data_IF_841844470889
#
_entry.id   IF_841844470889
#
_cell.length_a   1.000
_cell.length_b   1.000
_cell.length_c   1.000
_cell.angle_alpha   90.00
_cell.angle_beta   90.00
_cell.angle_gamma   90.00
#
_symmetry.space_group_name_H-M   'P 1'
#
loop_
_entity.id
_entity.type
_entity.pdbx_description
1 polymer ?
#
# COMPACT_ATOMS: atom_id res chain seq x y z
N UNK A 1 42.29 -23.13 57.59
CA UNK A 1 42.04 -22.56 56.42
C UNK A 1 41.80 -22.72 55.62
N UNK A 2 40.73 -22.37 55.21
CA UNK A 2 39.34 -22.74 54.40
C UNK A 2 39.55 -22.27 52.85
N UNK A 3 39.16 -23.33 52.16
CA UNK A 3 39.13 -22.61 50.85
C UNK A 3 37.70 -23.37 50.04
N UNK A 4 37.08 -22.36 50.40
CA UNK A 4 35.73 -22.86 49.12
C UNK A 4 35.58 -22.21 48.07
N UNK A 5 35.44 -22.94 46.98
CA UNK A 5 35.10 -22.32 45.91
C UNK A 5 33.65 -21.82 45.33
N UNK A 6 33.21 -20.80 44.99
CA UNK A 6 32.20 -20.34 44.73
C UNK A 6 31.88 -20.69 43.18
N UNK A 7 30.72 -21.66 43.05
CA UNK A 7 30.32 -21.59 41.67
C UNK A 7 29.71 -20.36 41.45
N UNK A 8 29.63 -19.54 39.90
CA UNK A 8 29.59 -18.88 39.21
C UNK A 8 28.48 -19.09 38.43
N UNK A 9 26.91 -19.26 38.84
CA UNK A 9 25.97 -19.91 38.25
C UNK A 9 25.57 -18.67 37.66
N UNK A 10 25.55 -19.20 35.89
CA UNK A 10 25.34 -18.52 34.77
C UNK A 10 23.53 -18.52 34.97
N UNK A 11 22.90 -17.26 35.38
CA UNK A 11 21.58 -17.33 35.46
C UNK A 11 21.17 -17.66 33.51
N UNK A 12 19.89 -18.54 33.35
CA UNK A 12 19.45 -18.52 31.79
C UNK A 12 19.32 -16.90 31.46
N UNK A 13 19.29 -16.55 30.58
CA UNK A 13 18.16 -15.40 29.57
C UNK A 13 16.82 -15.54 29.97
N UNK A 14 16.53 -14.60 30.37
CA UNK A 14 15.09 -14.48 30.02
C UNK A 14 14.82 -14.43 29.02
N UNK A 15 13.89 -15.81 28.67
CA UNK A 15 13.22 -15.60 27.45
C UNK A 15 11.97 -14.40 27.42
N UNK A 16 12.26 -13.09 26.91
CA UNK A 16 11.38 -12.10 26.73
C UNK A 16 9.94 -12.78 26.26
N UNK A 17 9.19 -12.66 27.19
CA UNK A 17 7.58 -13.32 26.70
C UNK A 17 7.09 -12.53 25.59
N UNK A 18 6.75 -13.62 24.60
CA UNK A 18 6.60 -13.39 23.07
C UNK A 18 5.28 -12.18 23.36
N UNK A 19 5.77 -11.11 22.37
CA UNK A 19 5.68 -9.97 22.62
C UNK A 19 3.55 -10.36 21.86
N UNK A 20 2.65 -9.82 22.91
CA UNK A 20 1.09 -10.35 23.18
C UNK A 20 0.38 -9.19 22.08
N UNK A 21 0.00 -9.41 20.81
CA UNK A 21 -0.75 -8.13 20.04
C UNK A 21 -2.36 -8.64 20.44
N UNK A 22 -2.68 -7.11 21.15
CA UNK A 22 -4.02 -7.19 20.87
C UNK A 22 -4.70 -7.63 19.91
N UNK A 23 -5.95 -8.14 20.19
CA UNK A 23 -6.71 -9.03 18.42
C UNK A 23 -7.60 -7.69 17.85
N UNK A 24 -7.94 -6.85 18.61
CA UNK A 24 -8.38 -5.95 18.62
C UNK A 24 -7.29 -4.94 17.15
N UNK A 25 -6.09 -5.04 17.65
CA UNK A 25 -5.15 -4.07 16.89
C UNK A 25 -5.12 -4.98 15.41
N UNK A 26 -4.82 -6.11 15.90
CA UNK A 26 -4.77 -7.31 14.42
C UNK A 26 -6.21 -7.04 13.54
N UNK A 27 -7.25 -6.73 13.91
CA UNK A 27 -8.98 -6.79 13.74
C UNK A 27 -8.75 -5.76 12.62
N UNK A 28 -8.30 -4.58 13.56
CA UNK A 28 -8.19 -3.14 12.29
C UNK A 28 -7.53 -2.96 11.25
N UNK A 29 -5.72 -3.68 11.47
CA UNK A 29 -5.39 -4.04 10.62
C UNK A 29 -5.50 -4.47 9.69
N UNK A 30 -6.01 -6.13 9.58
CA UNK A 30 -6.91 -6.92 9.56
C UNK A 30 -7.95 -5.85 7.78
N UNK A 31 -8.94 -5.21 8.87
CA UNK A 31 -10.13 -4.76 7.79
C UNK A 31 -9.17 -3.66 7.33
N UNK A 32 -8.01 -3.23 7.66
CA UNK A 32 -8.09 -1.72 6.70
C UNK A 32 -7.07 -2.51 5.61
N UNK A 33 -5.92 -3.40 5.78
CA UNK A 33 -5.65 -4.29 4.59
C UNK A 33 -7.18 -5.01 3.91
N UNK A 34 -8.06 -4.94 4.26
CA UNK A 34 -8.90 -5.58 3.42
C UNK A 34 -9.98 -4.77 2.26
N UNK A 35 -10.26 -3.27 3.03
CA UNK A 35 -11.18 -2.49 2.81
C UNK A 35 -10.51 -1.47 2.05
N UNK A 36 -8.93 -1.26 2.31
CA UNK A 36 -8.45 -0.04 2.10
C UNK A 36 -7.33 -0.27 0.84
N UNK A 37 -6.65 -1.00 1.32
CA UNK A 37 -5.08 -1.25 0.46
C UNK A 37 -5.37 -2.63 -0.53
N UNK A 38 -6.37 -3.68 -0.27
CA UNK A 38 -6.30 -4.65 -1.12
C UNK A 38 -7.38 -4.27 -2.10
N UNK A 39 -8.60 -3.77 -1.36
CA UNK A 39 -9.51 -3.56 -2.57
C UNK A 39 -9.22 -2.03 -3.28
N UNK A 40 -8.14 -1.10 -3.00
CA UNK A 40 -7.57 -0.25 -3.55
C UNK A 40 -6.65 -0.67 -4.76
N UNK A 41 -6.04 -2.07 -4.99
CA UNK A 41 -4.45 -2.51 -5.79
C UNK A 41 -6.05 -2.99 -6.59
N UNK A 42 -6.75 -3.69 -5.79
CA UNK A 42 -7.73 -4.32 -7.41
C UNK A 42 -8.64 -3.43 -7.99
N UNK A 43 -8.96 -2.34 -7.62
CA UNK A 43 -9.76 -0.98 -7.71
C UNK A 43 -8.79 -0.73 -9.16
N UNK A 44 -7.26 -0.10 -8.74
CA UNK A 44 -6.51 0.44 -9.57
C UNK A 44 -6.80 -0.69 -10.59
N UNK A 45 -5.86 -1.76 -10.43
CA UNK A 45 -6.28 -2.95 -11.97
C UNK A 45 -7.19 -2.70 -12.80
N UNK A 46 -8.52 -2.93 -11.90
CA UNK A 46 -9.95 -2.49 -12.68
C UNK A 46 -9.86 -1.52 -13.81
N UNK A 47 -9.65 -0.33 -12.66
CA UNK A 47 -9.96 0.95 -13.61
C UNK A 47 -9.08 0.74 -14.97
N UNK A 48 -7.31 0.78 -14.72
CA UNK A 48 -6.90 0.86 -15.90
C UNK A 48 -6.65 -0.27 -16.82
N UNK A 49 -7.82 -1.55 -16.74
CA UNK A 49 -7.67 -2.12 -17.77
C UNK A 49 -9.15 -2.26 -18.39
N UNK A 50 -9.62 -1.19 -17.60
CA UNK A 50 -11.63 -1.05 -18.27
C UNK A 50 -11.72 -0.19 -19.46
N UNK A 51 -12.55 0.09 -20.24
CA UNK A 51 -12.93 0.88 -21.24
C UNK A 51 -13.37 2.33 -20.21
N UNK A 52 -12.86 3.08 -21.09
CA UNK A 52 -13.28 4.38 -20.21
C UNK A 52 -13.81 5.55 -21.74
N UNK A 53 -14.84 6.66 -21.59
CA UNK A 53 -15.20 7.27 -22.17
C UNK A 53 -14.09 8.23 -22.02
N UNK A 54 -13.54 8.91 -21.39
CA UNK A 54 -12.09 9.98 -21.34
C UNK A 54 -11.18 9.35 -20.07
N UNK A 55 -10.12 9.92 -20.84
CA UNK A 55 -9.02 9.59 -19.64
C UNK A 55 -8.97 10.22 -18.20
N UNK A 56 -9.46 11.48 -18.30
CA UNK A 56 -9.76 12.49 -17.32
C UNK A 56 -10.91 11.69 -16.40
N UNK A 57 -11.85 11.01 -16.47
CA UNK A 57 -13.00 10.28 -15.92
C UNK A 57 -11.68 8.92 -15.30
N UNK A 58 -11.39 8.30 -16.41
CA UNK A 58 -10.51 7.41 -15.44
C UNK A 58 -9.15 7.63 -14.51
N UNK A 59 -8.15 8.87 -14.82
CA UNK A 59 -7.50 8.73 -14.02
C UNK A 59 -8.17 9.62 -12.44
N UNK A 60 -9.05 10.32 -12.68
CA UNK A 60 -10.20 10.61 -11.44
C UNK A 60 -10.11 9.03 -10.51
N UNK A 61 -11.02 8.09 -11.59
CA UNK A 61 -11.20 6.60 -10.62
C UNK A 61 -9.99 5.98 -9.98
N UNK A 62 -9.25 6.41 -11.43
CA UNK A 62 -7.67 6.09 -10.56
C UNK A 62 -6.88 6.42 -8.98
N UNK A 63 -7.61 7.94 -9.45
CA UNK A 63 -6.64 7.82 -7.82
C UNK A 63 -7.89 8.21 -6.45
N UNK A 64 -8.86 7.80 -6.72
CA UNK A 64 -9.54 7.37 -5.62
C UNK A 64 -9.72 5.91 -5.14
N UNK A 65 -8.85 5.50 -6.29
CA UNK A 65 -8.51 4.05 -5.46
C UNK A 65 -7.06 4.55 -4.92
N UNK A 66 -6.17 4.49 -5.54
CA UNK A 66 -4.78 5.35 -5.09
C UNK A 66 -4.94 5.56 -3.45
N UNK A 67 -5.96 6.74 -3.72
CA UNK A 67 -6.14 7.50 -2.44
C UNK A 67 -6.39 6.15 -1.30
N UNK A 68 -7.16 5.30 -1.91
CA UNK A 68 -7.62 3.86 -0.49
C UNK A 68 -6.37 3.56 0.13
N UNK A 69 -5.50 3.55 -1.12
CA UNK A 69 -4.10 2.87 -0.93
C UNK A 69 -3.37 3.64 0.00
N UNK A 70 -3.06 4.77 -0.10
CA UNK A 70 -2.66 5.81 0.94
C UNK A 70 -3.29 6.13 2.05
N UNK A 71 -4.37 5.72 2.42
CA UNK A 71 -5.26 6.07 3.62
C UNK A 71 -4.90 4.78 4.61
N UNK A 72 -5.03 3.35 3.58
CA UNK A 72 -4.71 2.26 4.90
C UNK A 72 -3.63 2.35 5.11
N UNK A 73 -2.38 2.49 4.37
CA UNK A 73 -0.76 2.35 4.75
C UNK A 73 -0.83 3.52 5.91
N UNK A 74 -1.24 4.51 5.63
CA UNK A 74 -0.98 5.81 7.04
C UNK A 74 -1.58 5.10 7.62
N UNK A 75 -2.97 4.70 7.81
CA UNK A 75 -3.81 4.07 9.22
C UNK A 75 -3.07 3.04 9.86
N UNK A 76 -2.73 1.92 9.29
CA UNK A 76 -1.75 1.06 9.70
C UNK A 76 -0.82 1.68 10.54
N UNK A 77 0.22 2.81 9.93
CA UNK A 77 1.23 3.23 10.63
C UNK A 77 0.79 3.99 12.00
N UNK A 78 -0.39 4.54 12.38
CA UNK A 78 -0.91 4.71 13.19
C UNK A 78 -1.59 3.73 14.29
N UNK A 79 -2.36 2.81 13.67
CA UNK A 79 -2.45 1.53 14.95
C UNK A 79 -1.55 1.00 15.49
N UNK A 80 -0.59 0.57 14.58
CA UNK A 80 0.84 0.25 14.98
C UNK A 80 1.35 1.14 15.89
N UNK A 81 1.47 2.05 16.13
CA UNK A 81 2.20 2.66 17.05
C UNK A 81 3.37 2.82 17.52
N UNK A 82 3.56 3.00 18.65
CA UNK A 82 5.19 2.70 19.06
C UNK A 82 5.97 0.92 18.49
N UNK A 83 5.19 0.50 17.43
CA UNK A 83 5.81 -1.00 17.47
C UNK A 83 4.95 -2.12 17.77
N UNK A 84 3.52 -1.84 18.60
CA UNK A 84 2.39 -2.98 18.98
C UNK A 84 2.72 -4.17 18.22
N UNK A 85 2.93 -4.04 16.89
CA UNK A 85 2.59 -5.61 16.40
C UNK A 85 4.06 -5.51 16.03
N UNK A 86 4.73 -6.87 16.57
CA UNK A 86 6.14 -7.18 16.00
C UNK A 86 6.11 -7.20 14.53
N UNK A 87 7.43 -6.46 13.60
CA UNK A 87 7.42 -6.86 12.68
C UNK A 87 6.76 -5.40 11.59
N UNK A 88 5.67 -5.25 12.26
CA UNK A 88 4.60 -4.59 10.76
C UNK A 88 5.53 -2.95 10.39
N UNK A 89 5.92 -2.13 11.49
CA UNK A 89 7.17 -1.04 10.87
C UNK A 89 7.39 -1.31 9.72
N UNK A 90 8.73 -2.12 9.53
CA UNK A 90 9.46 -2.56 8.25
C UNK A 90 8.67 -3.08 7.39
N UNK A 91 7.72 -3.82 7.50
CA UNK A 91 6.73 -4.18 6.11
C UNK A 91 5.67 -3.00 5.57
N UNK A 92 4.86 -2.09 6.09
CA UNK A 92 4.45 -0.91 5.98
C UNK A 92 6.15 0.19 4.96
N UNK A 93 6.80 0.21 5.64
CA UNK A 93 7.70 0.73 4.85
C UNK A 93 7.72 0.81 3.66
N UNK A 94 7.89 -0.76 3.43
CA UNK A 94 8.05 -1.50 1.96
C UNK A 94 6.62 -1.58 1.29
N UNK A 95 5.70 -2.09 1.76
CA UNK A 95 4.13 -1.50 1.43
C UNK A 95 3.85 0.07 0.77
N UNK A 96 4.54 0.85 1.85
CA UNK A 96 4.41 2.54 1.07
C UNK A 96 5.30 2.63 -0.03
N UNK A 97 6.42 2.07 0.06
CA UNK A 97 7.33 1.99 -1.10
C UNK A 97 6.78 1.60 -2.09
N UNK A 98 6.79 0.34 -2.21
CA UNK A 98 5.52 -0.15 -3.17
C UNK A 98 4.49 0.87 -3.52
N UNK A 99 3.47 1.03 -3.06
CA UNK A 99 2.40 1.90 -3.27
C UNK A 99 3.32 3.10 -4.02
N UNK A 100 4.15 4.01 -3.58
CA UNK A 100 4.12 5.22 -4.37
C UNK A 100 4.82 4.58 -5.66
N UNK A 101 5.95 3.77 -6.04
CA UNK A 101 5.93 3.27 -7.06
C UNK A 101 4.97 2.77 -8.17
N UNK A 102 3.92 2.28 -7.58
CA UNK A 102 2.47 1.43 -8.43
C UNK A 102 2.24 2.88 -9.14
N UNK A 103 2.05 4.07 -7.27
CA UNK A 103 1.11 5.39 -8.22
C UNK A 103 1.60 6.38 -9.04
N UNK A 104 3.17 5.71 -9.35
CA UNK A 104 3.79 6.85 -10.11
C UNK A 104 3.88 5.90 -11.59
N UNK A 105 4.24 4.43 -11.70
CA UNK A 105 3.86 3.78 -12.47
C UNK A 105 2.28 4.01 -13.41
N UNK A 106 1.07 4.35 -12.47
CA UNK A 106 -0.06 3.89 -13.26
C UNK A 106 -0.19 5.81 -13.16
N UNK A 107 0.33 6.86 -12.56
CA UNK A 107 0.15 7.95 -12.74
C UNK A 107 0.47 8.45 -14.12
N UNK A 108 1.70 7.87 -14.78
CA UNK A 108 2.03 8.03 -16.19
C UNK A 108 1.18 7.46 -17.15
N UNK A 109 0.40 6.70 -17.02
CA UNK A 109 -0.55 6.25 -18.20
C UNK A 109 -1.17 7.81 -18.24
N UNK A 110 -1.39 8.72 -17.82
CA UNK A 110 -2.31 9.90 -17.64
C UNK A 110 -1.64 11.01 -18.45
N UNK A 111 -1.30 11.18 -19.25
CA UNK A 111 -0.41 12.25 -19.73
C UNK A 111 -1.33 14.06 -20.30
N UNK A 112 -1.30 14.90 -19.67
CA UNK A 112 -1.53 16.33 -19.82
C UNK A 112 -1.27 16.92 -21.13
N UNK A 113 -2.04 16.83 -22.47
CA UNK A 113 -2.00 17.13 -23.48
C UNK A 113 -2.05 18.66 -23.80
N UNK A 114 -1.59 19.79 -23.79
CA UNK A 114 -2.18 20.72 -23.83
C UNK A 114 -2.41 21.04 -25.09
N UNK A 115 -3.94 21.67 -25.50
CA UNK A 115 -4.19 22.04 -26.71
C UNK A 115 -3.74 22.97 -27.75
N UNK A 116 -2.46 22.68 -27.83
CA UNK A 116 -1.83 23.25 -29.24
C UNK A 116 -2.97 23.43 -30.07
N UNK A 117 -3.88 24.02 -30.45
CA UNK A 117 -4.27 24.30 -31.55
C UNK A 117 -3.81 25.55 -32.69
N UNK A 118 -3.00 24.70 -34.04
CA UNK A 118 -2.50 25.30 -35.03
C UNK A 118 -3.67 24.55 -36.10
N UNK A 119 -4.05 25.41 -36.21
CA UNK A 119 -5.35 25.24 -37.44
C UNK A 119 -5.81 26.17 -37.88
N UNK A 120 -5.37 26.80 -38.87
CA UNK A 120 -6.63 27.39 -39.77
C UNK A 120 -7.33 26.96 -40.56
N UNK A 121 -9.06 26.96 -40.17
CA UNK A 121 -9.46 26.84 -40.71
C UNK A 121 -11.12 26.99 -40.04
N UNK A 122 -11.64 27.62 -40.55
CA UNK A 122 -13.14 27.97 -40.18
C UNK A 122 -14.07 26.70 -39.08
N UNK A 123 -14.62 27.16 -37.91
CA UNK A 123 -15.14 25.75 -37.02
C UNK A 123 -15.47 26.12 -36.16
N UNK A 124 -16.05 27.22 -35.35
CA UNK A 124 -16.43 27.61 -34.26
C UNK A 124 -16.99 26.75 -32.96
N UNK A 125 -16.77 26.06 -32.38
CA UNK A 125 -17.00 25.45 -31.24
C UNK A 125 -16.31 24.58 -30.71
N UNK A 126 -16.10 25.02 -29.39
CA UNK A 126 -15.49 23.89 -28.78
C UNK A 126 -13.80 24.41 -28.60
N UNK A 127 -13.41 25.09 -27.30
CA UNK A 127 -12.12 25.16 -27.03
C UNK A 127 -12.03 24.10 -25.90
N UNK A 128 -11.51 22.74 -25.99
CA UNK A 128 -11.85 22.17 -25.18
C UNK A 128 -10.47 22.38 -24.04
N UNK A 129 -10.52 22.57 -23.23
CA UNK A 129 -9.11 22.66 -21.87
C UNK A 129 -8.26 21.33 -22.58
N UNK A 130 -7.13 21.39 -21.03
CA UNK A 130 -6.20 20.21 -21.53
C UNK A 130 -7.06 18.85 -21.74
N UNK A 131 -6.84 17.88 -22.30
CA UNK A 131 -6.84 16.72 -22.13
C UNK A 131 -6.09 15.67 -21.69
N UNK A 132 -6.65 15.03 -20.91
CA UNK A 132 -5.82 13.77 -20.45
C UNK A 132 -5.78 12.94 -21.58
N UNK A 133 -4.47 12.40 -22.09
CA UNK A 133 -4.16 11.59 -22.80
C UNK A 133 -4.09 10.38 -22.19
N UNK A 134 -4.44 8.96 -22.49
CA UNK A 134 -4.79 7.50 -21.31
C UNK A 134 -2.89 6.82 -22.31
N UNK A 135 -2.34 6.30 -21.86
CA UNK A 135 -1.49 5.14 -22.59
C UNK A 135 -1.78 3.44 -22.06
N UNK A 136 -1.62 2.98 -22.77
CA UNK A 136 -1.86 1.41 -22.71
C UNK A 136 -0.91 0.99 -21.77
N UNK A 137 -1.31 0.44 -20.46
CA UNK A 137 -0.35 -0.36 -19.28
C UNK A 137 0.55 -0.92 -19.92
N UNK A 138 2.40 -0.45 -19.43
CA UNK A 138 3.09 -1.10 -19.92
C UNK A 138 3.30 -2.67 -18.69
N UNK A 139 4.04 -3.33 -19.47
CA UNK A 139 4.54 -4.29 -18.72
C UNK A 139 4.84 -3.73 -17.38
N UNK A 140 5.57 -3.14 -17.00
CA UNK A 140 6.52 -2.10 -16.05
C UNK A 140 5.15 -1.78 -14.98
N UNK A 141 4.13 -0.73 -15.69
CA UNK A 141 2.85 -0.75 -14.56
C UNK A 141 2.62 -1.95 -14.08
N UNK A 142 2.19 -3.34 -14.52
CA UNK A 142 1.46 -4.54 -14.43
C UNK A 142 2.46 -4.84 -12.80
N UNK A 143 4.18 -5.09 -13.14
CA UNK A 143 4.86 -5.46 -12.56
C UNK A 143 5.08 -4.49 -10.84
N UNK A 144 5.03 -3.02 -11.19
CA UNK A 144 4.65 -1.97 -9.91
C UNK A 144 3.43 -2.40 -9.18
N UNK A 145 2.06 -2.68 -10.05
CA UNK A 145 1.08 -3.10 -9.36
C UNK A 145 1.21 -4.63 -8.36
N UNK A 146 1.74 -5.45 -8.76
CA UNK A 146 1.99 -6.64 -8.50
C UNK A 146 3.25 -6.69 -7.10
N UNK A 147 4.24 -6.07 -7.34
CA UNK A 147 4.87 -5.65 -6.24
C UNK A 147 4.23 -5.01 -4.76
N UNK A 148 2.98 -4.02 -5.38
CA UNK A 148 2.29 -3.52 -4.22
C UNK A 148 1.34 -4.62 -3.55
N UNK A 149 0.90 -5.38 -4.53
CA UNK A 149 0.41 -6.50 -4.41
C UNK A 149 0.88 -7.52 -3.42
N UNK A 150 2.15 -8.03 -3.60
CA UNK A 150 2.90 -8.87 -2.87
C UNK A 150 3.11 -8.11 -1.35
N UNK A 151 3.65 -6.86 -1.15
CA UNK A 151 3.80 -6.42 0.14
C UNK A 151 2.47 -6.70 0.87
N UNK A 152 1.41 -6.23 0.35
CA UNK A 152 0.22 -6.53 0.81
C UNK A 152 0.27 -8.24 1.25
N UNK A 153 0.68 -8.81 0.82
CA UNK A 153 0.39 -10.33 0.88
C UNK A 153 1.27 -10.71 2.04
N UNK A 154 2.87 -10.03 1.99
CA UNK A 154 3.59 -9.89 2.96
C UNK A 154 2.70 -9.57 4.42
N UNK A 155 2.31 -8.71 4.68
CA UNK A 155 1.52 -8.37 5.58
C UNK A 155 0.13 -8.94 6.20
N UNK A 156 -0.30 -9.80 5.18
CA UNK A 156 -1.24 -10.34 5.75
C UNK A 156 -0.78 -12.12 6.53
N UNK A 157 0.45 -12.15 5.68
CA UNK A 157 1.49 -13.17 6.49
C UNK A 157 1.88 -13.02 7.41
N UNK A 158 2.24 -11.77 7.89
CA UNK A 158 2.63 -11.55 9.21
C UNK A 158 1.54 -11.13 9.96
N UNK A 159 0.25 -10.91 9.76
CA UNK A 159 -0.63 -11.01 10.64
C UNK A 159 -1.59 -12.02 10.90
N UNK A 160 -1.50 -13.15 10.08
CA UNK A 160 -2.36 -14.15 10.11
C UNK A 160 -1.07 -15.30 11.13
N UNK A 161 0.40 -14.86 11.34
CA UNK A 161 1.21 -15.48 12.18
C UNK A 161 0.55 -15.31 13.77
N UNK A 162 -0.21 -13.97 13.82
CA UNK A 162 -0.29 -13.86 15.33
C UNK A 162 -1.62 -14.21 15.34
N UNK A 163 -2.82 -14.60 14.64
CA UNK A 163 -3.94 -15.20 14.87
C UNK A 163 -3.76 -16.52 15.76
N UNK A 164 -4.51 -16.45 16.73
CA UNK A 164 -4.94 -17.08 18.16
C UNK A 164 -3.88 -17.11 18.89
N UNK A 165 -2.84 -16.19 18.98
CA UNK A 165 -1.96 -15.98 20.29
C UNK A 165 -2.14 -14.86 20.26
N UNK A 166 -3.10 -13.82 20.28
CA UNK A 166 -3.18 -12.49 20.41
C UNK A 166 -4.37 -12.35 21.90
N UNK A 167 -3.75 -10.96 22.40
CA UNK A 167 -4.43 -10.75 23.66
C UNK A 167 -5.75 -10.39 22.99
N UNK A 168 -6.50 -10.97 24.46
CA UNK A 168 -8.53 -10.33 23.94
C UNK A 168 -8.64 -8.78 24.14
#
# INVERSE_FOLDING_TARGET
MAAACASIGLTPPAAAEPARVPCGVLDQVRESLDNDINAGIGGVRIVISSPYASGAAQQRDTNVKLAMISHGVHYLEDVNGPGIVPGLAPALVDLRRASDDMRDAVGALFVVSPSYGYGLGYGNYGNYGPTVSNAWPQPSTWTAIDYADQKKDDIYALVNGFQGNCLP
#
